data_IF_783356310476
#
_entry.id   IF_783356310476
#
_cell.length_a   1.000
_cell.length_b   1.000
_cell.length_c   1.000
_cell.angle_alpha   90.00
_cell.angle_beta   90.00
_cell.angle_gamma   90.00
#
_symmetry.space_group_name_H-M   'P 1'
#
loop_
_entity.id
_entity.type
_entity.pdbx_description
1 polymer ?
#
# COMPACT_ATOMS: atom_id res chain seq x y z
N UNK A 1 45.78 -65.43 5.66
CA UNK A 1 45.34 -64.15 6.65
C UNK A 1 45.49 -63.06 4.84
N UNK A 2 44.27 -62.61 4.54
CA UNK A 2 43.78 -61.28 5.57
C UNK A 2 44.71 -60.01 4.15
N UNK A 3 44.46 -59.40 3.30
CA UNK A 3 43.24 -58.80 3.35
C UNK A 3 42.76 -58.18 1.58
N UNK A 4 41.94 -58.31 0.77
CA UNK A 4 40.71 -57.22 0.64
C UNK A 4 40.87 -55.95 -0.37
N UNK A 5 40.45 -56.17 -1.59
CA UNK A 5 39.83 -55.46 -2.14
C UNK A 5 39.71 -53.67 -2.29
N UNK A 6 39.63 -53.11 -3.51
CA UNK A 6 38.67 -52.48 -4.13
C UNK A 6 39.65 -50.52 -3.54
N UNK A 7 39.88 -49.93 -4.74
CA UNK A 7 39.51 -48.16 -4.76
C UNK A 7 37.99 -47.73 -4.54
N UNK A 8 37.68 -46.97 -3.80
CA UNK A 8 36.19 -46.57 -3.56
C UNK A 8 36.93 -44.99 -4.70
N UNK A 9 35.78 -44.82 -5.01
CA UNK A 9 35.35 -43.75 -6.14
C UNK A 9 35.15 -42.70 -5.60
N UNK A 10 35.05 -41.50 -6.07
CA UNK A 10 34.96 -40.47 -5.65
C UNK A 10 33.48 -39.58 -5.55
N UNK A 11 33.00 -38.55 -4.32
CA UNK A 11 31.65 -38.12 -4.73
C UNK A 11 31.68 -36.86 -3.94
N UNK A 12 32.32 -35.84 -5.29
CA UNK A 12 31.73 -34.59 -4.70
C UNK A 12 30.85 -34.22 -4.67
N UNK A 13 30.15 -34.01 -3.71
CA UNK A 13 28.82 -33.15 -3.41
C UNK A 13 28.67 -31.74 -4.38
N UNK A 14 28.77 -31.70 -5.34
CA UNK A 14 28.07 -30.58 -5.71
C UNK A 14 27.14 -29.92 -5.45
N UNK A 15 27.24 -29.12 -4.61
CA UNK A 15 25.64 -28.28 -4.03
C UNK A 15 25.81 -27.42 -5.29
N UNK A 16 25.11 -27.42 -6.27
CA UNK A 16 24.18 -26.97 -6.82
C UNK A 16 24.11 -25.60 -5.74
N UNK A 17 24.40 -23.93 -6.41
CA UNK A 17 24.05 -23.08 -6.46
C UNK A 17 22.15 -23.05 -6.10
N UNK A 18 22.08 -22.90 -5.56
CA UNK A 18 20.24 -22.26 -5.67
C UNK A 18 20.73 -21.45 -6.47
N UNK A 19 19.28 -21.82 -7.15
CA UNK A 19 19.39 -20.39 -8.51
C UNK A 19 18.76 -19.23 -7.51
N UNK A 20 19.32 -18.08 -7.30
CA UNK A 20 18.50 -17.26 -6.97
C UNK A 20 17.58 -16.96 -7.92
N UNK A 21 16.20 -17.17 -6.93
CA UNK A 21 15.02 -16.65 -7.44
C UNK A 21 15.05 -15.34 -8.21
N UNK A 22 14.79 -15.11 -9.37
CA UNK A 22 14.49 -13.74 -9.97
C UNK A 22 14.04 -13.10 -9.21
N UNK A 23 14.57 -11.49 -9.07
CA UNK A 23 13.69 -10.91 -7.94
C UNK A 23 12.42 -10.75 -8.65
N UNK A 24 11.31 -10.63 -7.70
CA UNK A 24 9.85 -10.99 -8.07
C UNK A 24 9.74 -9.76 -8.87
N UNK A 25 9.10 -9.96 -10.46
CA UNK A 25 8.77 -8.49 -11.21
C UNK A 25 7.83 -8.26 -11.01
N UNK A 26 7.07 -7.99 -9.38
CA UNK A 26 6.81 -6.99 -8.68
C UNK A 26 6.50 -5.62 -8.72
N UNK A 27 5.57 -5.10 -10.06
CA UNK A 27 4.48 -3.60 -10.54
C UNK A 27 4.53 -3.26 -9.05
N UNK A 28 5.10 -2.13 -9.24
CA UNK A 28 3.76 -1.24 -7.99
C UNK A 28 2.46 -1.17 -7.99
N UNK A 29 2.09 -1.52 -7.30
CA UNK A 29 0.25 -1.47 -7.23
C UNK A 29 0.06 -0.06 -7.87
N UNK A 30 -1.14 -0.14 -8.44
CA UNK A 30 -1.58 1.44 -9.17
C UNK A 30 -2.24 2.27 -7.50
N UNK A 31 -1.65 3.40 -7.80
CA UNK A 31 -2.16 4.03 -6.71
C UNK A 31 -3.30 5.63 -7.50
N UNK A 32 -4.22 6.01 -6.17
CA UNK A 32 -4.90 7.17 -6.36
C UNK A 32 -4.30 8.14 -5.81
N UNK A 33 -3.89 9.42 -6.04
CA UNK A 33 -2.96 10.52 -5.86
C UNK A 33 -3.98 11.35 -5.12
N UNK A 34 -3.66 12.15 -3.91
CA UNK A 34 -4.34 12.89 -3.26
C UNK A 34 -3.45 14.33 -2.35
N UNK A 35 -2.32 14.64 -3.04
CA UNK A 35 -1.67 15.58 -2.22
C UNK A 35 -0.52 15.80 -1.92
N UNK A 36 0.89 15.95 -1.03
CA UNK A 36 2.04 15.27 -1.16
C UNK A 36 2.69 14.31 0.20
N UNK A 37 2.21 13.94 1.62
CA UNK A 37 2.34 12.98 2.43
C UNK A 37 2.75 13.36 3.78
N UNK A 38 3.53 14.58 4.05
CA UNK A 38 4.44 14.76 4.95
C UNK A 38 3.95 15.18 6.46
N UNK A 39 2.77 15.32 6.81
CA UNK A 39 2.45 15.16 8.07
C UNK A 39 1.57 14.85 8.50
N UNK A 40 1.35 14.58 9.99
CA UNK A 40 0.88 13.53 10.96
C UNK A 40 -0.56 13.24 10.65
N UNK A 41 -1.85 14.01 10.25
CA UNK A 41 -2.97 13.56 10.15
C UNK A 41 -2.98 12.82 8.77
N UNK A 42 -2.34 13.42 7.63
CA UNK A 42 -2.14 12.70 6.37
C UNK A 42 -1.20 11.44 6.85
N UNK A 43 -0.68 10.90 7.44
CA UNK A 43 0.26 9.82 7.61
C UNK A 43 -0.07 8.85 8.05
N UNK A 44 -1.07 9.20 9.14
CA UNK A 44 -2.17 8.45 9.72
C UNK A 44 -2.89 7.84 8.73
N UNK A 45 -4.03 9.04 7.92
CA UNK A 45 -4.62 8.25 6.96
C UNK A 45 -4.16 7.66 6.16
N UNK A 46 -2.83 7.51 5.74
CA UNK A 46 -2.15 6.71 4.42
C UNK A 46 -1.72 5.51 5.60
N UNK A 47 -1.16 5.54 6.50
CA UNK A 47 -1.27 3.91 7.23
C UNK A 47 -2.37 3.24 7.52
N UNK A 48 -3.56 4.27 7.72
CA UNK A 48 -5.05 2.84 7.51
C UNK A 48 -5.07 2.63 6.12
N UNK A 49 -5.17 3.35 5.40
CA UNK A 49 -5.28 2.87 4.13
C UNK A 49 -4.28 1.36 3.39
N UNK A 50 -2.82 1.69 4.08
CA UNK A 50 -1.88 0.61 3.88
C UNK A 50 -2.01 -0.44 4.35
N UNK A 51 -3.28 -0.55 5.59
CA UNK A 51 -4.00 -1.52 6.52
C UNK A 51 -3.16 -1.73 7.70
N UNK A 52 -2.84 -0.70 7.90
CA UNK A 52 -2.40 -0.93 9.38
C UNK A 52 -3.04 -0.29 10.56
N UNK A 53 -2.68 -0.62 11.73
CA UNK A 53 -3.86 -0.65 12.83
C UNK A 53 -3.65 1.31 13.38
N UNK A 54 -4.73 2.32 13.03
CA UNK A 54 -4.75 3.30 14.00
C UNK A 54 -6.02 3.79 14.59
N UNK A 55 -5.72 4.75 15.67
CA UNK A 55 -6.59 4.98 16.85
C UNK A 55 -7.66 6.26 16.75
N UNK A 56 -8.12 6.24 16.77
CA UNK A 56 -9.01 7.60 16.94
C UNK A 56 -8.23 8.24 18.09
N UNK A 57 -8.00 9.42 17.91
CA UNK A 57 -7.41 10.11 18.84
C UNK A 57 -8.38 10.34 20.18
N UNK A 58 -9.84 10.63 19.89
CA UNK A 58 -10.55 10.99 20.46
C UNK A 58 -11.07 9.91 21.78
N UNK A 59 -11.25 8.80 20.92
CA UNK A 59 -11.69 7.14 21.79
C UNK A 59 -10.88 6.24 22.20
N UNK A 60 -9.56 6.78 21.19
CA UNK A 60 -8.46 5.40 21.31
C UNK A 60 -9.00 4.20 21.16
N UNK A 61 -10.64 4.11 20.12
CA UNK A 61 -10.36 3.00 19.82
C UNK A 61 -9.53 2.56 18.23
N UNK A 62 -9.77 1.75 17.53
CA UNK A 62 -9.22 1.52 16.27
C UNK A 62 -10.64 1.82 15.66
N UNK A 63 -9.73 2.49 14.34
CA UNK A 63 -10.73 2.94 13.11
C UNK A 63 -11.01 1.91 12.52
N UNK A 64 -11.03 0.61 12.17
CA UNK A 64 -11.82 -0.24 11.53
C UNK A 64 -11.28 -0.28 10.11
N UNK A 65 -12.20 -1.29 9.46
CA UNK A 65 -12.13 -1.12 7.80
C UNK A 65 -12.73 -0.30 6.92
N UNK A 66 -13.30 0.27 7.62
CA UNK A 66 -14.32 1.07 7.31
C UNK A 66 -14.55 2.60 7.72
N UNK A 67 -14.54 3.65 6.92
CA UNK A 67 -14.95 4.93 7.53
C UNK A 67 -16.03 5.44 6.96
N UNK A 68 -16.95 6.04 7.52
CA UNK A 68 -18.12 6.99 7.11
C UNK A 68 -18.00 8.44 8.05
N UNK A 69 -19.24 9.03 6.84
CA UNK A 69 -19.62 10.32 7.89
C UNK A 69 -18.42 11.02 8.49
N UNK A 70 -17.22 11.11 7.90
CA UNK A 70 -15.86 12.00 8.73
C UNK A 70 -16.18 13.38 8.15
N UNK A 71 -15.20 14.34 8.35
CA UNK A 71 -14.44 15.07 8.42
C UNK A 71 -12.89 15.04 8.42
N UNK A 72 -12.38 15.22 7.72
CA UNK A 72 -10.66 15.14 7.62
C UNK A 72 -10.25 16.76 7.38
N UNK A 73 -9.43 17.02 8.25
CA UNK A 73 -8.48 18.23 7.68
C UNK A 73 -7.37 17.99 7.36
N UNK A 74 -7.12 18.05 6.16
CA UNK A 74 -5.51 17.73 5.73
C UNK A 74 -4.46 18.57 5.38
N UNK A 75 -3.54 18.57 5.70
CA UNK A 75 -2.41 19.52 5.54
C UNK A 75 -2.06 18.91 4.13
N UNK A 76 -1.77 17.78 3.51
CA UNK A 76 -1.10 16.97 2.31
C UNK A 76 -1.83 15.51 1.50
N UNK A 77 -0.78 14.99 0.64
CA UNK A 77 -1.20 13.63 0.10
C UNK A 77 -2.11 12.57 0.78
N UNK A 78 -2.91 11.92 0.87
CA UNK A 78 -3.73 10.33 0.63
C UNK A 78 -2.97 9.53 -0.42
N UNK A 79 -1.98 9.01 -0.48
CA UNK A 79 -1.58 7.73 -1.69
C UNK A 79 -2.74 6.41 -1.09
N UNK A 80 -3.76 6.24 -2.18
CA UNK A 80 -4.16 5.16 -1.76
C UNK A 80 -3.29 3.79 -2.70
N UNK A 81 -3.43 2.65 -1.63
CA UNK A 81 -3.20 1.25 -2.74
C UNK A 81 -4.02 0.59 -2.50
N UNK A 82 -4.00 -0.18 -4.11
CA UNK A 82 -4.97 -1.74 -4.12
C UNK A 82 -5.00 -2.61 -2.78
N UNK A 83 -5.99 -3.12 -2.84
CA UNK A 83 -5.56 -4.71 -1.97
C UNK A 83 -5.82 -4.84 -0.46
N UNK A 84 -6.12 -3.36 0.52
CA UNK A 84 -6.21 -3.85 1.99
C UNK A 84 -8.04 -3.50 2.14
N UNK A 85 -8.84 -3.90 0.95
CA UNK A 85 -10.15 -4.23 1.81
C UNK A 85 -10.70 -2.62 2.11
N UNK A 86 -10.12 -1.28 2.60
CA UNK A 86 -10.61 -0.60 3.35
C UNK A 86 -11.28 0.52 2.44
N UNK A 87 -12.53 0.95 2.90
CA UNK A 87 -12.95 1.97 2.15
C UNK A 87 -13.56 3.08 3.17
N UNK A 88 -13.41 4.20 2.31
CA UNK A 88 -14.07 5.89 2.67
C UNK A 88 -15.14 6.11 2.12
N UNK A 89 -16.41 6.23 3.18
CA UNK A 89 -17.43 6.76 2.19
C UNK A 89 -18.22 8.48 2.96
N UNK A 90 -18.73 8.85 2.52
CA UNK A 90 -19.65 10.52 2.46
C UNK A 90 -18.62 11.16 3.50
N UNK A 91 -17.23 10.97 3.21
CA UNK A 91 -16.59 11.82 3.23
C UNK A 91 -16.21 13.49 3.33
N UNK A 92 -15.36 14.19 4.13
CA UNK A 92 -15.25 15.44 3.90
C UNK A 92 -13.60 15.49 4.36
N UNK A 93 -13.03 15.96 3.12
CA UNK A 93 -11.69 16.35 3.40
C UNK A 93 -11.35 17.95 2.89
N UNK A 94 -11.05 18.57 3.48
CA UNK A 94 -10.65 19.91 3.56
C UNK A 94 -9.46 19.95 3.69
N UNK A 95 -8.69 20.86 2.44
CA UNK A 95 -7.09 21.37 2.59
C UNK A 95 -7.34 23.19 3.08
N UNK A 96 -7.60 23.71 3.96
CA UNK A 96 -7.36 25.26 4.38
C UNK A 96 -6.88 26.48 3.66
N UNK A 97 -5.47 26.04 3.14
CA UNK A 97 -4.36 26.60 2.76
C UNK A 97 -4.57 26.93 1.36
N UNK A 98 -5.29 26.00 0.93
CA UNK A 98 -5.83 25.99 -0.71
C UNK A 98 -7.11 26.60 -0.87
N UNK A 99 -7.64 25.88 0.09
CA UNK A 99 -9.51 26.44 -0.07
C UNK A 99 -10.00 25.42 -0.54
N UNK A 100 -9.65 23.99 -0.47
CA UNK A 100 -9.73 23.11 -1.21
C UNK A 100 -10.48 22.33 -0.42
N UNK A 101 -11.60 21.25 -1.05
CA UNK A 101 -12.67 20.22 -0.15
C UNK A 101 -13.03 19.05 -1.36
N UNK A 102 -12.94 18.50 -0.98
CA UNK A 102 -13.16 16.89 -1.74
C UNK A 102 -14.21 16.33 -0.83
N UNK A 103 -14.97 15.99 -1.20
CA UNK A 103 -16.72 15.30 -0.82
C UNK A 103 -17.14 14.33 -1.50
N UNK A 104 -18.31 13.62 -0.52
CA UNK A 104 -18.71 12.66 -0.88
C UNK A 104 -18.15 11.90 -1.95
N UNK A 105 -18.81 10.20 -2.50
CA UNK A 105 -18.76 9.61 -3.06
C UNK A 105 -17.95 8.44 -2.03
N UNK A 106 -17.56 7.66 -2.78
CA UNK A 106 -16.53 6.12 -2.31
C UNK A 106 -15.53 6.22 -2.68
N UNK A 107 -14.03 6.41 -1.32
CA UNK A 107 -12.74 5.59 -2.12
C UNK A 107 -12.79 4.44 -1.59
N UNK A 108 -12.46 3.13 -2.19
CA UNK A 108 -12.14 2.29 -2.09
C UNK A 108 -10.78 1.42 -2.21
N UNK A 109 -9.63 1.18 -1.21
CA UNK A 109 -8.26 0.37 -1.80
C UNK A 109 -8.74 -0.99 -2.58
N UNK A 110 -10.16 -1.60 -2.81
CA UNK A 110 -10.73 -2.77 -3.19
C UNK A 110 -9.82 -4.01 -2.12
N UNK A 111 -9.74 -5.53 -2.81
CA UNK A 111 -9.66 -6.74 -1.84
C UNK A 111 -8.12 -7.19 -2.50
N UNK A 112 -8.10 -6.90 -4.02
CA UNK A 112 -7.10 -7.63 -4.94
C UNK A 112 -5.52 -6.15 -4.85
N UNK A 113 -4.55 -6.99 -4.43
CA UNK A 113 -3.49 -5.74 -4.19
C UNK A 113 -3.17 -5.38 -5.74
N UNK A 114 -2.89 -6.34 -6.41
CA UNK A 114 -2.71 -5.49 -7.92
C UNK A 114 -3.89 -4.96 -8.57
N UNK A 115 -5.14 -4.74 -8.11
CA UNK A 115 -5.96 -4.44 -8.88
C UNK A 115 -5.76 -2.59 -8.32
N UNK A 116 -6.49 -1.71 -9.31
CA UNK A 116 -6.83 -0.46 -8.90
C UNK A 116 -7.82 0.29 -7.72
N UNK A 117 -7.52 0.83 -7.19
CA UNK A 117 -8.40 1.38 -6.11
C UNK A 117 -9.63 2.55 -7.01
N UNK A 118 -10.37 2.39 -6.01
CA UNK A 118 -11.38 2.80 -6.93
C UNK A 118 -11.78 3.76 -6.02
N UNK A 119 -12.62 5.29 -6.90
CA UNK A 119 -12.79 6.40 -6.33
C UNK A 119 -14.07 6.81 -7.94
N UNK A 120 -15.41 7.03 -6.63
CA UNK A 120 -16.31 7.00 -7.35
C UNK A 120 -17.71 8.03 -6.38
N UNK A 121 -18.07 8.78 -7.73
CA UNK A 121 -19.10 9.89 -6.58
C UNK A 121 -18.18 10.94 -5.95
N UNK A 122 -17.44 11.25 -6.15
CA UNK A 122 -16.48 12.37 -5.55
C UNK A 122 -16.82 13.87 -6.29
N UNK A 123 -17.05 14.85 -5.36
CA UNK A 123 -16.90 16.25 -6.00
C UNK A 123 -15.72 16.94 -5.40
N UNK A 124 -15.30 17.67 -6.04
CA UNK A 124 -13.88 18.47 -5.67
C UNK A 124 -14.05 19.90 -6.32
N UNK A 125 -13.72 20.48 -5.09
CA UNK A 125 -13.61 22.09 -5.51
C UNK A 125 -12.41 22.49 -4.87
N UNK A 126 -11.52 23.34 -6.05
CA UNK A 126 -10.07 24.19 -5.90
C UNK A 126 -9.29 23.01 -6.08
N UNK A 127 -9.09 22.05 -6.33
CA UNK A 127 -8.37 20.57 -6.57
C UNK A 127 -7.66 20.97 -7.92
N UNK A 128 -6.63 19.96 -7.97
CA UNK A 128 -5.70 20.18 -8.42
C UNK A 128 -6.45 18.62 -9.70
N UNK A 129 -6.61 19.40 -11.00
CA UNK A 129 -6.63 18.12 -12.23
C UNK A 129 -6.48 16.66 -11.88
N UNK A 130 -5.27 16.36 -11.22
CA UNK A 130 -4.81 14.85 -11.19
C UNK A 130 -5.24 14.04 -9.57
N UNK A 131 -5.41 15.17 -9.26
CA UNK A 131 -6.10 14.61 -7.81
C UNK A 131 -7.67 13.63 -8.21
N UNK A 132 -7.39 11.99 -7.70
CA UNK A 132 -8.29 11.51 -7.94
C UNK A 132 -8.45 10.98 -8.70
N UNK A 133 -7.18 10.61 -9.82
CA UNK A 133 -6.72 9.97 -10.74
C UNK A 133 -5.76 8.37 -10.46
N UNK A 134 -5.86 7.93 -11.09
CA UNK A 134 -4.77 7.25 -10.74
C UNK A 134 -3.01 7.52 -11.33
N UNK A 135 -2.31 7.39 -10.89
CA UNK A 135 -0.89 7.90 -10.57
C UNK A 135 -0.05 6.69 -10.62
N UNK A 136 0.85 6.71 -11.68
CA UNK A 136 2.13 5.77 -11.40
C UNK A 136 3.26 6.65 -10.67
N UNK A 137 3.02 6.31 -9.32
CA UNK A 137 4.08 6.99 -8.53
C UNK A 137 5.53 6.64 -8.81
N UNK A 138 6.86 6.94 -8.48
CA UNK A 138 7.93 6.21 -8.10
C UNK A 138 7.53 5.14 -7.61
N UNK A 139 9.13 4.26 -8.48
CA UNK A 139 8.69 2.85 -7.64
C UNK A 139 9.40 3.11 -6.09
N UNK A 140 8.69 2.21 -5.32
CA UNK A 140 8.56 2.25 -4.38
C UNK A 140 10.28 1.26 -3.82
N UNK A 141 10.58 1.94 -3.09
CA UNK A 141 12.03 1.43 -2.91
C UNK A 141 11.81 0.22 -1.91
N UNK A 142 12.12 -1.11 -1.76
CA UNK A 142 11.58 -2.23 -0.90
C UNK A 142 12.16 -1.57 0.56
N UNK A 143 10.96 -1.82 1.10
CA UNK A 143 11.27 -1.09 2.63
C UNK A 143 12.10 -1.77 3.70
N UNK A 144 12.70 -1.45 4.07
CA UNK A 144 13.85 -2.57 5.09
C UNK A 144 12.68 -3.21 5.58
N UNK A 145 11.42 -2.89 5.82
CA UNK A 145 10.81 -4.66 6.27
C UNK A 145 10.08 -5.69 5.76
N UNK A 146 11.10 -5.57 4.21
CA UNK A 146 10.94 -6.66 3.59
C UNK A 146 9.82 -6.81 2.13
N UNK A 147 9.49 -7.91 1.86
CA UNK A 147 8.96 -7.47 0.38
C UNK A 147 7.51 -7.45 0.87
N UNK A 148 7.19 -6.25 -0.33
CA UNK A 148 5.54 -5.73 0.04
C UNK A 148 4.37 -6.77 -0.10
N UNK A 149 3.98 -6.59 0.98
CA UNK A 149 3.17 -7.66 1.06
C UNK A 149 2.24 -8.07 -0.31
N UNK A 150 2.02 -7.80 -0.88
CA UNK A 150 1.17 -7.83 -2.60
C UNK A 150 2.14 -8.70 -3.78
N UNK A 151 3.84 -8.65 -2.95
CA UNK A 151 4.20 -9.94 -3.63
C UNK A 151 4.95 -11.18 -3.40
N UNK A 152 3.98 -11.19 -1.44
CA UNK A 152 4.21 -12.55 -0.96
C UNK A 152 3.52 -13.65 -1.52
N UNK A 153 2.53 -13.28 -2.59
CA UNK A 153 1.79 -14.22 -3.02
C UNK A 153 1.90 -14.92 -4.01
N UNK A 154 2.72 -15.90 -4.02
CA UNK A 154 2.89 -16.82 -5.58
C UNK A 154 1.88 -17.79 -5.24
#
# INVERSE_FOLDING_TARGET
MKHLATPLLAALIAVSPAAAEEPSKCSAASLVLWGDGEHDDTAALNAWFRGETVLWAQTHEAVGSEIADRNFLLSSTVYIHGGTGRKMERFRMVWPWRDEVVTGGTIAAGNDPDGEPVADGITKVNSDPDEGVPYDGPKLEPTEHGIPRHCLTS
#
